data_IF_107588569189
#
_entry.id   IF_107588569189
#
_cell.length_a   1.000
_cell.length_b   1.000
_cell.length_c   1.000
_cell.angle_alpha   90.00
_cell.angle_beta   90.00
_cell.angle_gamma   90.00
#
_symmetry.space_group_name_H-M   'P 1'
#
loop_
_entity.id
_entity.type
_entity.pdbx_description
1 polymer ?
#
# COMPACT_ATOMS: atom_id res chain seq x y z
N UNK A 1 -9.32 4.11 -18.15
CA UNK A 1 -8.84 3.77 -17.17
C UNK A 1 -7.90 2.18 -16.37
N UNK A 2 -6.85 1.89 -16.31
CA UNK A 2 -6.38 1.11 -16.77
C UNK A 2 -6.64 0.19 -15.17
N UNK A 3 -6.32 -1.09 -15.11
CA UNK A 3 -6.71 -2.11 -13.88
C UNK A 3 -5.13 -3.07 -13.93
N UNK A 4 -4.26 -2.44 -12.79
CA UNK A 4 -3.02 -3.77 -12.57
C UNK A 4 -3.30 -4.33 -11.40
N UNK A 5 -2.65 -5.52 -11.61
CA UNK A 5 -2.60 -6.34 -10.73
C UNK A 5 -1.63 -6.78 -9.80
N UNK A 6 -1.94 -7.50 -8.47
CA UNK A 6 -0.68 -7.55 -7.47
C UNK A 6 -1.09 -8.51 -6.34
N UNK A 7 -0.07 -9.20 -5.91
CA UNK A 7 -0.25 -10.17 -4.40
C UNK A 7 0.60 -10.50 -3.80
N UNK A 8 0.47 -10.82 -2.74
CA UNK A 8 1.80 -11.21 -1.32
C UNK A 8 1.96 -12.35 -2.18
N UNK A 9 3.04 -13.29 -2.06
CA UNK A 9 3.92 -14.24 -2.41
C UNK A 9 2.89 -15.39 -2.53
N UNK A 10 1.88 -15.82 -1.24
CA UNK A 10 1.09 -16.90 -1.44
C UNK A 10 0.07 -17.00 -2.17
N UNK A 11 -0.60 -15.17 -2.61
CA UNK A 11 -1.65 -15.45 -3.12
C UNK A 11 -2.66 -14.44 -2.57
N UNK A 12 -3.04 -15.42 -0.53
CA UNK A 12 -3.83 -14.87 -0.21
C UNK A 12 -4.35 -13.51 0.12
N UNK A 13 -3.56 -12.82 -0.30
CA UNK A 13 -3.82 -11.41 -0.81
C UNK A 13 -3.43 -10.59 -1.83
N UNK A 14 -4.63 -10.28 -2.20
CA UNK A 14 -4.30 -9.89 -3.92
C UNK A 14 -4.75 -8.43 -3.98
N UNK A 15 -4.36 -7.32 -5.21
CA UNK A 15 -4.49 -6.29 -5.34
C UNK A 15 -5.13 -5.55 -6.78
N UNK A 16 -5.90 -5.09 -6.80
CA UNK A 16 -6.48 -4.65 -8.16
C UNK A 16 -5.95 -2.93 -7.65
N UNK A 17 -5.54 -3.02 -8.66
CA UNK A 17 -5.25 -1.48 -8.48
C UNK A 17 -5.64 -0.28 -9.92
N UNK A 18 -6.59 0.28 -9.86
CA UNK A 18 -7.47 1.03 -11.01
C UNK A 18 -6.48 2.53 -11.32
N UNK A 19 -6.23 2.52 -12.15
CA UNK A 19 -5.42 4.36 -12.39
C UNK A 19 -5.66 4.79 -13.75
N UNK A 20 -5.21 5.93 -13.83
CA UNK A 20 -4.95 6.15 -15.19
C UNK A 20 -3.57 6.10 -16.15
N UNK A 21 -2.93 6.67 -14.47
CA UNK A 21 -1.39 6.50 -14.70
C UNK A 21 -1.04 4.95 -15.50
N UNK A 22 0.44 4.68 -16.21
CA UNK A 22 0.83 3.87 -16.82
C UNK A 22 2.01 4.18 -15.53
N UNK A 23 2.73 2.65 -15.49
CA UNK A 23 3.58 2.08 -14.14
C UNK A 23 5.08 3.22 -14.33
N UNK A 24 5.42 3.48 -15.73
CA UNK A 24 6.49 4.31 -16.05
C UNK A 24 6.02 5.81 -14.98
N UNK A 25 5.04 6.68 -15.05
CA UNK A 25 4.67 7.53 -14.46
C UNK A 25 3.96 7.41 -13.14
N UNK A 26 4.06 6.40 -12.57
CA UNK A 26 3.39 5.89 -10.96
C UNK A 26 4.59 6.74 -10.16
N UNK A 27 4.03 7.34 -9.13
CA UNK A 27 4.84 8.18 -8.04
C UNK A 27 5.67 7.22 -7.37
N UNK A 28 6.89 7.42 -7.13
CA UNK A 28 7.74 6.02 -6.09
C UNK A 28 8.19 6.79 -5.04
N UNK A 29 7.92 6.37 -3.81
CA UNK A 29 7.80 7.06 -2.92
C UNK A 29 8.89 5.84 -1.85
N UNK A 30 10.50 6.43 -1.42
CA UNK A 30 10.74 5.39 -0.19
C UNK A 30 10.41 6.13 1.03
N UNK A 31 9.53 5.68 2.21
CA UNK A 31 9.42 5.86 3.29
C UNK A 31 10.95 5.84 4.05
N UNK A 32 11.16 6.59 4.94
CA UNK A 32 12.65 5.81 5.50
C UNK A 32 12.60 6.06 7.19
N UNK A 33 11.03 5.34 7.33
CA UNK A 33 10.99 4.69 8.58
C UNK A 33 11.64 3.51 8.79
N UNK A 34 11.70 3.01 10.02
CA UNK A 34 12.25 1.68 11.04
C UNK A 34 11.31 0.60 10.33
N UNK A 35 10.25 0.81 9.87
CA UNK A 35 9.12 -0.35 9.18
C UNK A 35 9.75 -0.31 7.81
N UNK A 36 9.79 0.64 6.99
CA UNK A 36 9.43 0.71 5.54
C UNK A 36 10.58 0.38 5.04
N UNK A 37 11.95 1.09 5.95
CA UNK A 37 12.94 0.38 5.21
C UNK A 37 13.69 -1.10 5.72
N UNK A 38 13.11 -1.64 6.95
CA UNK A 38 13.41 -2.89 6.75
C UNK A 38 12.73 -4.17 5.84
N UNK A 39 11.71 -3.57 5.35
CA UNK A 39 11.05 -4.21 3.95
C UNK A 39 11.27 -3.35 2.56
N UNK A 40 11.97 -3.01 2.67
CA UNK A 40 11.77 -2.04 1.42
C UNK A 40 11.11 -1.81 0.63
N UNK A 41 10.24 -0.65 1.25
CA UNK A 41 8.68 -0.60 0.69
C UNK A 41 9.09 0.49 -0.49
N UNK A 42 8.48 0.35 -1.47
CA UNK A 42 8.53 0.97 -2.64
C UNK A 42 7.24 1.50 -2.47
N UNK A 43 6.44 2.74 -1.96
CA UNK A 43 5.33 2.72 -2.05
C UNK A 43 4.94 3.60 -3.39
N UNK A 44 3.65 3.57 -3.82
CA UNK A 44 2.65 4.38 -4.33
C UNK A 44 1.39 4.25 -4.03
N UNK A 45 1.08 5.18 -4.71
CA UNK A 45 -0.51 6.02 -5.05
C UNK A 45 -1.18 6.50 -5.95
N UNK A 46 -2.59 6.72 -6.54
CA UNK A 46 -2.85 7.69 -7.12
C UNK A 46 -4.33 8.49 -6.60
N UNK A 47 -4.31 9.25 -5.99
CA UNK A 47 -5.87 9.92 -5.04
C UNK A 47 -6.59 10.19 -6.14
N UNK A 48 -6.61 10.04 -7.27
CA UNK A 48 -7.44 9.82 -8.03
C UNK A 48 -7.62 8.19 -9.04
N UNK A 49 -7.21 7.17 -8.20
CA UNK A 49 -7.62 5.95 -8.06
C UNK A 49 -8.16 4.96 -7.52
N UNK A 50 -8.13 3.76 -7.40
CA UNK A 50 -8.96 3.13 -6.37
C UNK A 50 -8.46 1.90 -5.84
N UNK A 51 -7.99 1.35 -4.87
CA UNK A 51 -7.42 0.09 -4.37
C UNK A 51 -8.50 -0.67 -4.01
N UNK A 52 -8.74 -2.30 -4.83
CA UNK A 52 -9.47 -3.07 -3.64
C UNK A 52 -8.48 -3.95 -3.41
N UNK A 53 -8.16 -4.25 -2.23
CA UNK A 53 -7.41 -5.31 -1.51
C UNK A 53 -8.37 -6.54 -1.20
N UNK A 54 -8.47 -7.93 -1.77
CA UNK A 54 -8.82 -9.15 -1.92
C UNK A 54 -8.17 -10.13 -1.46
N UNK A 55 -9.26 -10.19 0.35
CA UNK A 55 -8.48 -11.22 1.05
C UNK A 55 -8.99 -12.70 0.57
N UNK A 56 -8.46 -13.76 1.01
CA UNK A 56 -8.59 -15.30 0.65
C UNK A 56 -9.78 -15.81 1.48
N UNK A 57 -9.93 -14.90 3.14
CA UNK A 57 -10.36 -14.83 4.16
C UNK A 57 -10.66 -13.78 5.22
N UNK A 58 -11.09 -13.74 6.09
CA UNK A 58 -10.39 -12.15 7.07
C UNK A 58 -9.51 -13.07 7.55
N UNK A 59 -9.08 -13.55 8.16
CA UNK A 59 -7.98 -14.22 8.62
C UNK A 59 -6.37 -14.27 8.21
N UNK A 60 -6.70 -14.02 6.87
CA UNK A 60 -5.75 -13.83 5.83
C UNK A 60 -4.61 -12.73 6.51
N UNK A 61 -5.61 -11.70 6.60
CA UNK A 61 -4.89 -10.19 7.50
C UNK A 61 -3.97 -10.23 8.42
N UNK A 62 -2.74 -9.52 8.74
CA UNK A 62 -2.59 -9.09 9.61
C UNK A 62 -2.51 -7.50 9.66
N UNK A 63 -2.04 -6.95 10.58
CA UNK A 63 -2.60 -5.41 10.72
C UNK A 63 -1.59 -5.23 11.85
N UNK A 64 -0.68 -4.25 11.63
CA UNK A 64 0.21 -3.67 12.58
C UNK A 64 0.13 -2.40 12.81
N UNK A 65 0.39 -1.81 13.87
CA UNK A 65 0.80 -0.56 14.65
C UNK A 65 1.72 0.04 15.40
N UNK A 66 2.53 1.07 14.87
CA UNK A 66 3.34 1.79 15.45
C UNK A 66 2.99 3.12 15.67
N UNK A 67 3.89 3.86 16.81
CA UNK A 67 4.07 5.44 16.66
C UNK A 67 2.69 6.23 17.38
N UNK A 68 2.16 6.66 15.94
CA UNK A 68 0.83 7.32 16.66
C UNK A 68 -0.17 6.48 16.85
N UNK A 69 0.07 5.27 15.78
CA UNK A 69 -1.14 4.19 16.00
C UNK A 69 -2.61 4.51 14.65
N UNK A 70 -2.18 5.29 14.08
CA UNK A 70 -3.34 6.15 13.00
C UNK A 70 -3.24 5.13 11.64
N UNK A 71 -2.08 4.27 11.16
CA UNK A 71 -1.71 3.22 10.47
C UNK A 71 -2.01 1.90 11.07
N UNK A 72 -2.77 1.80 10.12
CA UNK A 72 -2.43 -0.36 9.90
C UNK A 72 -1.52 -0.67 8.69
N UNK A 73 -0.88 -1.24 9.11
CA UNK A 73 0.51 -1.66 8.20
C UNK A 73 -0.18 -3.15 7.83
N UNK A 74 -0.17 -3.71 6.54
CA UNK A 74 -1.24 -4.86 6.16
C UNK A 74 -0.17 -5.81 6.14
N UNK A 75 -0.26 -6.96 6.50
CA UNK A 75 1.04 -8.01 6.35
C UNK A 75 0.08 -9.31 5.95
N UNK A 76 0.45 -9.72 5.11
CA UNK A 76 -0.14 -11.17 4.74
C UNK A 76 0.28 -12.53 5.61
N UNK A 77 -0.50 -12.77 6.72
CA UNK A 77 -1.04 -13.79 7.66
C UNK A 77 0.04 -14.73 8.11
N UNK A 78 0.15 -15.24 6.30
CA UNK A 78 0.47 -16.24 5.53
C UNK A 78 2.06 -16.34 5.49
N UNK A 79 2.40 -15.72 4.70
CA UNK A 79 3.65 -15.11 4.07
C UNK A 79 4.51 -14.11 4.44
N UNK A 80 3.66 -13.16 5.41
CA UNK A 80 4.79 -12.13 5.80
C UNK A 80 4.64 -11.21 4.89
N UNK A 81 4.68 -11.59 3.46
CA UNK A 81 4.99 -9.78 3.01
C UNK A 81 3.53 -8.48 3.35
N UNK A 82 4.39 -7.87 3.31
CA UNK A 82 3.96 -6.12 3.29
C UNK A 82 3.75 -5.80 2.30
N UNK A 83 2.18 -5.66 2.38
CA UNK A 83 1.39 -5.18 0.59
C UNK A 83 0.70 -3.85 0.49
N UNK A 84 0.49 -3.17 1.34
CA UNK A 84 0.64 -1.86 1.54
C UNK A 84 0.13 -1.19 3.46
N UNK A 85 -0.51 -0.15 3.10
CA UNK A 85 -1.16 0.54 4.59
C UNK A 85 -2.00 1.52 4.53
N UNK A 86 -2.83 1.09 5.47
CA UNK A 86 -4.37 2.13 5.19
C UNK A 86 -4.38 3.01 6.42
N UNK A 87 -5.11 4.05 6.12
CA UNK A 87 -5.57 4.91 7.64
C UNK A 87 -7.25 4.90 6.84
N UNK A 88 -7.63 5.81 8.26
CA UNK A 88 -9.17 5.88 8.68
C UNK A 88 -9.95 5.33 8.15
N UNK A 89 -9.92 4.04 8.78
CA UNK A 89 -11.45 2.77 8.83
C UNK A 89 -10.72 1.90 7.28
N UNK A 90 -9.38 1.82 6.84
CA UNK A 90 -9.56 1.28 5.37
C UNK A 90 -9.65 2.18 3.97
N UNK A 91 -10.05 3.60 4.72
CA UNK A 91 -10.84 4.24 3.35
C UNK A 91 -9.40 4.99 2.42
N UNK A 92 -8.16 4.91 3.10
CA UNK A 92 -7.41 5.43 2.19
C UNK A 92 -6.48 4.21 2.32
N UNK A 93 -5.28 4.41 1.10
CA UNK A 93 -4.35 3.30 0.94
C UNK A 93 -3.27 3.95 0.17
N UNK A 94 -1.84 3.41 0.67
CA UNK A 94 -0.67 3.30 -0.22
C UNK A 94 -0.77 1.89 -0.35
N UNK A 95 -0.10 1.57 -1.89
CA UNK A 95 0.17 0.23 -1.80
C UNK A 95 1.74 -0.01 -1.92
N UNK A 96 2.50 -1.22 -1.73
CA UNK A 96 3.76 -1.67 -1.86
C UNK A 96 4.04 -1.78 -3.34
N UNK A 97 4.66 -1.36 -4.23
CA UNK A 97 4.67 -1.34 -5.75
C UNK A 97 5.43 -2.63 -5.92
N UNK A 98 6.41 -3.27 -5.23
CA UNK A 98 7.27 -4.68 -5.25
C UNK A 98 6.17 -5.78 -5.40
N UNK A 99 4.48 -5.47 -4.81
CA UNK A 99 4.36 -6.94 -4.81
C UNK A 99 3.11 -7.54 -6.26
N UNK A 100 3.38 -5.90 -7.23
CA UNK A 100 2.56 -5.34 -8.26
C UNK A 100 2.95 -6.43 -9.50
N UNK A 101 2.10 -6.66 -10.29
CA UNK A 101 2.73 -7.88 -11.28
C UNK A 101 3.86 -7.46 -12.38
N UNK A 102 3.48 -5.87 -12.22
CA UNK A 102 4.19 -4.70 -13.54
C UNK A 102 5.47 -4.42 -12.56
N UNK A 103 5.85 -4.87 -10.97
CA UNK A 103 6.92 -4.16 -10.54
C UNK A 103 8.68 -4.17 -11.23
N UNK A 104 8.87 -5.17 -12.26
CA UNK A 104 9.71 -5.12 -12.88
C UNK A 104 9.76 -3.47 -13.95
N UNK A 105 8.72 -2.57 -14.09
CA UNK A 105 8.90 -1.31 -14.61
C UNK A 105 8.69 -0.70 -13.88
N UNK A 106 8.64 -0.81 -12.46
CA UNK A 106 9.06 0.32 -11.23
C UNK A 106 10.45 0.50 -10.89
N UNK A 107 11.00 -1.42 -10.69
CA UNK A 107 12.47 -1.17 -10.63
C UNK A 107 13.56 -1.21 -11.51
N UNK A 108 15.02 -0.06 -10.89
CA UNK A 108 15.90 1.01 -11.58
C UNK A 108 15.15 1.92 -11.56
N UNK A 109 13.82 2.39 -11.30
CA UNK A 109 13.06 3.64 -11.05
C UNK A 109 13.51 4.55 -9.80
N UNK A 110 13.90 6.28 -9.95
CA UNK A 110 14.35 6.66 -8.46
C UNK A 110 13.11 6.95 -8.11
N UNK A 111 12.91 6.44 -6.55
CA UNK A 111 12.24 6.63 -6.23
C UNK A 111 12.33 8.13 -4.89
N UNK A 112 11.62 8.85 -4.42
CA UNK A 112 12.01 10.29 -4.00
C UNK A 112 11.55 9.55 -2.18
N UNK A 113 12.98 9.61 -1.76
CA UNK A 113 12.75 9.16 -0.37
C UNK A 113 12.12 10.54 0.65
N UNK A 114 11.40 10.08 1.51
CA UNK A 114 10.65 10.70 2.36
C UNK A 114 10.39 10.54 4.34
N UNK A 115 11.28 11.21 4.62
CA UNK A 115 11.29 11.42 5.67
C UNK A 115 10.00 11.79 6.92
N UNK A 116 8.90 11.37 7.25
CA UNK A 116 7.94 11.78 8.12
C UNK A 116 7.99 11.92 9.86
N UNK A 117 8.82 11.97 10.54
CA UNK A 117 8.70 11.32 11.47
C UNK A 117 8.65 12.48 12.33
N UNK A 118 8.53 13.89 12.13
CA UNK A 118 8.24 14.88 12.74
C UNK A 118 6.43 15.17 12.52
N UNK A 119 6.01 14.28 11.66
CA UNK A 119 4.15 14.91 11.59
C UNK A 119 3.65 14.21 12.77
N UNK A 120 2.47 15.28 12.95
CA UNK A 120 1.39 14.97 14.34
C UNK A 120 0.86 13.61 13.51
N UNK A 121 0.17 13.25 14.55
CA UNK A 121 -1.09 12.12 13.74
C UNK A 121 -2.25 13.13 12.52
N UNK A 122 -2.71 14.08 12.90
CA UNK A 122 -3.39 14.57 12.20
C UNK A 122 -2.88 15.09 10.86
N UNK A 123 -1.57 15.56 10.87
CA UNK A 123 -1.17 16.12 9.98
C UNK A 123 -0.37 14.92 8.64
N UNK A 124 -0.13 13.79 9.24
CA UNK A 124 -0.17 12.32 8.78
C UNK A 124 -1.45 12.27 8.19
N UNK A 125 -2.45 12.34 8.70
CA UNK A 125 -3.74 11.64 7.98
C UNK A 125 -3.95 12.77 6.60
N UNK A 126 -4.13 13.99 6.96
CA UNK A 126 -4.54 14.69 5.89
C UNK A 126 -3.78 15.05 4.51
N UNK A 127 -2.28 14.82 4.84
CA UNK A 127 -1.08 14.19 3.63
C UNK A 127 -1.91 12.82 3.20
N UNK A 128 -2.24 12.15 3.96
CA UNK A 128 -2.74 10.65 3.14
C UNK A 128 -3.59 10.75 2.67
N UNK A 129 -4.66 11.55 2.73
CA UNK A 129 -5.98 12.27 1.91
C UNK A 129 -5.76 12.58 0.99
N UNK A 130 -4.84 13.45 0.63
CA UNK A 130 -4.21 14.32 -0.50
C UNK A 130 -3.41 12.96 -1.97
N UNK A 131 -2.67 12.11 -0.42
CA UNK A 131 -1.82 11.29 -1.69
C UNK A 131 -1.97 9.99 -1.89
N UNK A 132 -3.14 9.62 -1.00
CA UNK A 132 -3.49 7.79 -0.91
C UNK A 132 -4.48 7.64 -1.66
N UNK A 133 -4.80 6.51 -2.32
CA UNK A 133 -5.86 6.39 -3.59
C UNK A 133 -6.97 5.59 -2.35
N UNK A 134 -8.24 6.08 -2.83
CA UNK A 134 -9.50 5.20 -2.12
C UNK A 134 -8.90 3.78 -2.16
N UNK A 135 -9.54 3.30 -0.84
CA UNK A 135 -10.05 1.61 -0.77
C UNK A 135 -10.82 0.97 -0.40
N UNK A 136 -11.06 -0.33 -0.97
CA UNK A 136 -11.81 -1.31 -0.29
C UNK A 136 -11.12 -2.54 -0.08
N UNK A 137 -11.35 -2.77 1.18
CA UNK A 137 -11.07 -4.56 1.41
C UNK A 137 -12.24 -5.31 1.38
N UNK A 138 -12.08 -6.68 0.53
CA UNK A 138 -13.23 -7.38 0.75
C UNK A 138 -12.60 -8.78 0.20
N UNK A 139 -13.61 -9.61 1.83
CA UNK A 139 -12.88 -11.01 1.93
C UNK A 139 -14.06 -12.24 1.12
N UNK A 140 -13.58 -12.76 0.51
CA UNK A 140 -13.41 -14.02 -0.60
C UNK A 140 -14.40 -14.59 0.06
N UNK A 141 -15.96 -15.06 -0.11
CA UNK A 141 -16.57 -15.77 0.52
C UNK A 141 -16.37 -17.24 0.06
N UNK A 142 -16.21 -18.16 0.96
CA UNK A 142 -16.19 -19.67 0.86
C UNK A 142 -17.31 -20.55 0.87
#
# INVERSE_FOLDING_TARGET
MGTYHGSCHCGDLSIEYRTDLVPADWPLRECQCKFCRKHAMLSTSDPAGEVVLILRDSAALNRYRFATRVTDFLICARCGVYVGATVENDSWIVINGRVMDCAAALLGRTAEPRVLDNESAEERIARRRQLWSRCRIDARAH
#
